data_IF_581053396235
#
_entry.id   IF_581053396235
#
_cell.length_a   1.000
_cell.length_b   1.000
_cell.length_c   1.000
_cell.angle_alpha   90.00
_cell.angle_beta   90.00
_cell.angle_gamma   90.00
#
_symmetry.space_group_name_H-M   'P 1'
#
loop_
_entity.id
_entity.type
_entity.pdbx_description
1 polymer ?
#
# COMPACT_ATOMS: atom_id res chain seq x y z
N UNK A 1 18.24 15.10 -12.51
CA UNK A 1 16.59 15.77 -12.21
C UNK A 1 15.95 15.38 -13.01
N UNK A 2 16.01 15.86 -14.38
CA UNK A 2 15.12 15.65 -16.00
C UNK A 2 15.09 14.25 -15.94
N UNK A 3 15.64 13.13 -15.82
CA UNK A 3 15.56 11.85 -15.73
C UNK A 3 14.41 11.69 -14.68
N UNK A 4 14.06 12.23 -13.41
CA UNK A 4 13.14 11.43 -12.12
C UNK A 4 11.83 11.94 -12.84
N UNK A 5 12.10 12.84 -13.70
CA UNK A 5 10.91 14.36 -13.65
C UNK A 5 9.89 12.99 -14.84
N UNK A 6 11.19 12.66 -15.94
CA UNK A 6 10.08 11.78 -16.79
C UNK A 6 9.53 10.60 -16.45
N UNK A 7 10.65 10.10 -15.85
CA UNK A 7 10.07 8.73 -15.26
C UNK A 7 8.75 8.41 -14.09
N UNK A 8 8.45 9.37 -13.73
CA UNK A 8 7.48 9.93 -13.14
C UNK A 8 6.29 9.94 -14.07
N UNK A 9 6.36 10.96 -15.21
CA UNK A 9 5.50 10.87 -15.94
C UNK A 9 5.06 9.82 -16.78
N UNK A 10 6.22 9.04 -16.87
CA UNK A 10 5.93 7.94 -17.41
C UNK A 10 5.14 7.04 -16.42
N UNK A 11 5.38 6.83 -15.43
CA UNK A 11 4.81 5.93 -14.70
C UNK A 11 3.35 6.51 -14.07
N UNK A 12 3.01 7.51 -14.10
CA UNK A 12 1.93 8.40 -13.75
C UNK A 12 0.77 8.01 -14.95
N UNK A 13 1.12 7.44 -16.08
CA UNK A 13 0.06 7.64 -17.21
C UNK A 13 -0.59 5.93 -16.55
N UNK A 14 -0.17 4.57 -16.57
CA UNK A 14 -0.57 3.82 -16.22
C UNK A 14 -1.18 3.68 -14.58
N UNK A 15 -1.73 2.74 -14.55
CA UNK A 15 -2.18 2.20 -13.33
C UNK A 15 -1.59 0.53 -12.56
N UNK A 16 -0.35 0.81 -13.36
CA UNK A 16 0.34 -0.30 -12.91
C UNK A 16 1.01 -0.13 -11.12
N UNK A 17 1.40 -1.12 -10.57
CA UNK A 17 2.28 -1.14 -9.58
C UNK A 17 3.49 -0.59 -9.57
N UNK A 18 3.65 0.55 -8.89
CA UNK A 18 5.28 1.45 -9.07
C UNK A 18 5.98 0.81 -7.67
N UNK A 19 7.49 0.48 -7.98
CA UNK A 19 8.77 0.53 -6.75
C UNK A 19 9.37 1.51 -7.09
N UNK A 20 9.47 2.38 -5.54
CA UNK A 20 10.87 3.69 -5.33
C UNK A 20 11.48 2.76 -4.77
N UNK A 21 12.74 2.45 -5.51
CA UNK A 21 13.39 2.38 -5.03
C UNK A 21 14.69 3.57 -4.59
N UNK A 22 15.52 3.71 -3.57
CA UNK A 22 16.20 4.16 -2.71
C UNK A 22 16.52 4.60 -1.26
N UNK A 23 17.58 4.67 -1.10
CA UNK A 23 18.04 5.36 0.42
C UNK A 23 17.02 5.55 1.16
N UNK A 24 17.18 5.59 2.70
CA UNK A 24 16.07 5.96 3.71
C UNK A 24 16.41 7.87 3.90
N UNK A 25 15.48 8.22 3.51
CA UNK A 25 15.59 9.88 4.17
C UNK A 25 15.64 11.13 2.39
N UNK A 26 15.89 10.03 1.12
CA UNK A 26 15.62 10.50 -0.24
C UNK A 26 14.19 11.07 -0.29
N UNK A 27 13.42 10.88 0.43
CA UNK A 27 12.06 11.69 -0.15
C UNK A 27 11.25 10.90 -1.05
N UNK A 28 11.23 9.59 -0.97
CA UNK A 28 10.42 8.37 -2.04
C UNK A 28 9.00 8.60 -1.99
N UNK A 29 8.62 8.99 -1.08
CA UNK A 29 7.27 9.34 -0.30
C UNK A 29 7.09 10.80 -1.49
N UNK A 30 7.62 11.68 -1.83
CA UNK A 30 7.52 12.93 -2.38
C UNK A 30 7.46 12.12 -4.21
N UNK A 31 8.41 11.42 -4.73
CA UNK A 31 8.18 11.10 -5.47
C UNK A 31 6.65 10.04 -5.99
N UNK A 32 5.96 9.42 -4.73
CA UNK A 32 4.89 8.54 -4.74
C UNK A 32 3.64 9.71 -4.78
N UNK A 33 4.28 10.55 -4.49
CA UNK A 33 2.75 11.64 -4.14
C UNK A 33 3.04 12.57 -5.62
N UNK A 34 4.10 12.76 -6.55
CA UNK A 34 4.23 13.26 -7.55
C UNK A 34 3.58 12.76 -8.65
N UNK A 35 3.81 11.16 -8.94
CA UNK A 35 3.05 9.94 -9.34
C UNK A 35 1.42 10.16 -9.90
N UNK A 36 1.13 10.00 -7.96
CA UNK A 36 -0.55 10.49 -7.97
C UNK A 36 -1.15 11.46 -8.60
N UNK A 37 -0.04 12.39 -8.23
CA UNK A 37 -0.84 13.87 -8.62
C UNK A 37 -0.74 14.17 -10.16
N UNK A 38 0.24 14.02 -10.70
CA UNK A 38 0.12 13.19 -11.98
C UNK A 38 -0.12 12.65 -12.93
N UNK A 39 -1.26 11.75 -11.99
CA UNK A 39 -1.84 10.38 -12.50
C UNK A 39 -3.29 10.33 -12.97
N UNK A 40 -3.72 9.91 -13.58
CA UNK A 40 -5.81 10.18 -13.37
C UNK A 40 -6.42 9.53 -12.01
N UNK A 41 -5.52 9.31 -11.17
CA UNK A 41 -6.35 9.50 -9.96
C UNK A 41 -6.36 10.35 -9.08
N UNK A 42 -5.88 11.98 -9.51
CA UNK A 42 -5.34 12.73 -8.62
C UNK A 42 -6.16 14.03 -7.62
N UNK A 43 -7.66 13.37 -8.27
CA UNK A 43 -8.40 13.77 -7.35
C UNK A 43 -9.17 12.94 -6.39
N UNK A 44 -8.12 11.85 -6.03
CA UNK A 44 -8.72 10.51 -5.40
C UNK A 44 -7.94 10.34 -4.00
N UNK A 45 -7.97 9.65 -3.19
CA UNK A 45 -7.42 9.69 -1.45
C UNK A 45 -6.35 9.13 -2.22
N UNK A 46 -4.41 9.61 -1.41
CA UNK A 46 -3.56 9.07 -1.30
C UNK A 46 -3.24 8.74 0.06
N UNK A 47 -3.37 7.26 0.51
CA UNK A 47 -2.94 6.63 1.45
C UNK A 47 -1.55 6.41 1.76
N UNK A 48 -0.81 6.95 2.66
CA UNK A 48 0.52 6.93 2.57
C UNK A 48 0.86 6.23 3.97
N UNK A 49 1.61 5.08 3.97
CA UNK A 49 2.06 3.80 5.18
C UNK A 49 3.19 4.02 5.57
N UNK A 50 4.00 3.88 6.37
CA UNK A 50 5.53 3.58 7.00
C UNK A 50 5.34 2.52 7.75
N UNK A 51 5.78 0.64 7.47
CA UNK A 51 5.59 -0.16 7.98
C UNK A 51 6.61 -0.68 8.84
N UNK A 52 7.45 0.47 8.74
CA UNK A 52 8.35 0.34 10.79
C UNK A 52 7.71 1.13 11.51
N UNK A 53 6.59 2.35 11.16
CA UNK A 53 5.80 2.42 12.24
C UNK A 53 5.08 2.03 13.00
N UNK A 54 4.26 0.80 12.28
CA UNK A 54 3.09 0.39 12.84
C UNK A 54 3.57 -1.03 13.49
N UNK A 55 3.08 -0.84 14.55
CA UNK A 55 2.96 -2.84 15.85
C UNK A 55 3.52 -3.61 15.02
N UNK A 56 4.33 -4.80 14.44
CA UNK A 56 3.98 -5.52 13.55
C UNK A 56 2.74 -6.54 13.79
N UNK A 57 2.23 -6.98 14.84
CA UNK A 57 1.02 -7.46 15.35
C UNK A 57 -0.10 -6.86 15.33
N UNK A 58 -0.18 -5.52 15.02
CA UNK A 58 -1.03 -4.77 14.11
C UNK A 58 -1.23 -4.55 12.84
N UNK A 59 -0.32 -4.50 11.82
CA UNK A 59 0.12 -4.43 10.87
C UNK A 59 -1.18 -4.83 9.63
N UNK A 60 -1.39 -6.33 9.89
CA UNK A 60 -2.16 -7.30 9.32
C UNK A 60 -3.61 -6.13 9.31
N UNK A 61 -4.25 -6.16 10.74
CA UNK A 61 -5.46 -5.50 10.91
C UNK A 61 -5.72 -4.28 10.85
N UNK A 62 -4.50 -3.26 10.46
CA UNK A 62 -4.47 -2.11 10.05
C UNK A 62 -4.76 -1.76 8.23
N UNK A 63 -3.44 -2.75 8.00
CA UNK A 63 -3.34 -2.74 6.48
C UNK A 63 -5.02 -2.98 5.96
N UNK A 64 -5.53 -4.45 6.23
CA UNK A 64 -6.59 -5.26 5.32
C UNK A 64 -8.14 -5.37 6.53
N UNK A 65 -7.68 -4.46 7.60
CA UNK A 65 -9.01 -4.43 8.51
C UNK A 65 -9.47 -5.19 9.34
N UNK A 66 -10.60 -5.25 10.37
CA UNK A 66 -11.04 -6.64 11.20
C UNK A 66 -12.37 -6.33 11.11
N UNK A 67 -13.26 -7.03 11.43
CA UNK A 67 -14.30 -7.41 11.78
C UNK A 67 -14.06 -7.66 13.22
N UNK A 68 -15.21 -7.22 13.67
CA UNK A 68 -15.83 -6.67 15.15
C UNK A 68 -15.28 -8.04 16.22
N UNK A 69 -14.98 -8.46 17.04
CA UNK A 69 -14.40 -9.83 17.66
C UNK A 69 -13.64 -10.92 16.67
N UNK A 70 -12.66 -10.09 15.76
CA UNK A 70 -11.86 -10.90 15.01
C UNK A 70 -10.55 -11.88 16.08
N UNK A 71 -10.04 -10.34 17.13
CA UNK A 71 -9.35 -10.94 18.69
C UNK A 71 -9.44 -10.04 19.37
N UNK A 72 -8.80 -10.73 20.25
CA UNK A 72 -8.46 -9.83 21.69
C UNK A 72 -8.67 -8.67 21.56
N UNK A 73 -9.60 -7.30 21.84
CA UNK A 73 -9.64 -6.15 21.69
C UNK A 73 -10.17 -5.28 20.51
N UNK A 74 -10.85 -6.44 19.22
CA UNK A 74 -11.23 -6.12 18.67
C UNK A 74 -12.70 -5.50 18.44
N UNK A 75 -13.05 -4.35 19.04
CA UNK A 75 -14.20 -3.95 19.67
C UNK A 75 -15.57 -3.28 18.83
N UNK A 76 -14.42 -2.96 17.21
CA UNK A 76 -15.34 -2.50 16.29
C UNK A 76 -15.24 -2.70 14.92
N UNK A 77 -15.42 -3.02 14.23
CA UNK A 77 -15.34 -2.93 12.59
C UNK A 77 -14.17 -2.20 11.99
N UNK A 78 -13.38 -2.36 11.49
CA UNK A 78 -12.56 -1.36 10.63
C UNK A 78 -11.99 -1.94 9.49
N UNK A 79 -12.18 -0.92 8.10
CA UNK A 79 -11.57 -1.08 7.14
C UNK A 79 -10.78 -1.26 6.68
N UNK A 80 -9.24 -1.06 7.29
CA UNK A 80 -8.50 -1.00 7.05
C UNK A 80 -7.55 -0.34 6.12
N UNK A 81 -6.37 -0.10 5.84
CA UNK A 81 -5.99 0.88 4.50
C UNK A 81 -6.17 0.82 2.95
N UNK A 82 -6.25 -0.44 2.83
CA UNK A 82 -6.74 -1.11 1.67
C UNK A 82 -8.12 -0.63 1.34
N UNK A 83 -9.11 -1.05 2.24
CA UNK A 83 -10.53 -0.02 1.81
C UNK A 83 -10.38 1.68 2.15
N UNK A 84 -9.71 1.63 2.45
CA UNK A 84 -9.79 3.32 2.52
C UNK A 84 -8.98 4.29 1.79
N UNK A 85 -8.26 3.65 0.83
CA UNK A 85 -7.47 3.91 -0.49
C UNK A 85 -8.24 3.74 -1.33
N UNK A 86 -9.92 2.76 -1.46
CA UNK A 86 -11.17 3.16 -2.41
C UNK A 86 -10.61 2.83 -3.87
N UNK A 87 -11.01 4.11 -4.57
CA UNK A 87 -10.58 4.42 -6.20
C UNK A 87 -8.97 5.02 -6.33
N UNK A 88 -8.55 5.70 -5.47
CA UNK A 88 -6.94 6.38 -5.08
C UNK A 88 -5.73 5.56 -5.10
N UNK A 89 -4.76 5.87 -4.52
CA UNK A 89 -3.49 5.37 -4.20
C UNK A 89 -2.92 4.99 -2.72
N UNK A 90 -2.76 3.94 -3.00
CA UNK A 90 -1.89 3.36 -1.54
C UNK A 90 -0.69 3.30 -1.84
N UNK A 91 -0.10 3.88 -0.86
CA UNK A 91 1.23 4.11 -0.91
C UNK A 91 2.06 2.83 0.52
N UNK A 92 2.63 2.33 0.10
CA UNK A 92 3.59 1.52 1.37
C UNK A 92 5.18 1.61 1.44
N UNK A 93 5.52 2.77 2.43
CA UNK A 93 6.85 2.50 2.41
C UNK A 93 7.89 1.52 3.40
N UNK A 94 9.11 1.20 2.89
CA UNK A 94 9.52 -0.05 3.51
C UNK A 94 8.75 -1.14 3.44
N UNK A 95 8.52 -1.82 2.48
CA UNK A 95 7.99 -2.89 2.10
C UNK A 95 8.56 -4.17 2.17
N UNK A 96 9.95 -4.00 2.11
CA UNK A 96 11.07 -5.28 2.58
C UNK A 96 10.76 -5.65 4.70
N UNK A 97 10.12 -4.52 4.98
CA UNK A 97 9.83 -4.69 6.27
C UNK A 97 9.06 -6.09 7.02
N UNK A 98 7.98 -6.27 5.92
CA UNK A 98 6.80 -6.75 5.81
C UNK A 98 7.08 -8.40 5.89
N UNK A 99 6.38 -9.38 7.37
CA UNK A 99 6.83 -10.52 7.35
C UNK A 99 5.92 -11.44 5.93
N UNK A 100 6.85 -12.74 5.72
CA UNK A 100 6.09 -13.55 4.56
C UNK A 100 4.87 -13.87 4.57
N UNK A 101 4.49 -13.70 5.97
CA UNK A 101 2.84 -14.29 6.05
C UNK A 101 2.07 -12.90 4.96
N UNK A 102 2.37 -11.85 5.15
CA UNK A 102 1.71 -10.50 5.09
C UNK A 102 2.08 -10.28 3.70
N UNK A 103 3.23 -10.88 3.27
CA UNK A 103 3.74 -10.53 1.86
C UNK A 103 3.02 -11.66 1.04
N UNK A 104 2.76 -13.08 1.70
CA UNK A 104 1.73 -13.72 0.75
C UNK A 104 0.35 -13.10 0.35
N UNK A 105 -0.14 -12.56 1.67
CA UNK A 105 -1.24 -11.89 1.46
C UNK A 105 -1.59 -11.04 0.50
N UNK A 106 -0.37 -10.00 0.76
CA UNK A 106 -0.11 -8.47 -0.38
C UNK A 106 -0.29 -9.53 -1.62
N UNK A 107 0.93 -10.71 -1.85
CA UNK A 107 0.42 -10.82 -3.14
C UNK A 107 -0.96 -11.54 -3.86
N UNK A 108 -1.68 -11.95 -3.03
CA UNK A 108 -3.12 -12.32 -3.11
C UNK A 108 -4.02 -10.73 -3.60
N UNK A 109 -3.82 -9.68 -2.88
CA UNK A 109 -4.10 -8.77 -3.49
C UNK A 109 -3.67 -8.09 -4.73
N UNK A 110 -2.78 -8.50 -5.04
CA UNK A 110 -2.11 -7.82 -6.55
C UNK A 110 -2.73 -8.85 -7.16
N UNK A 111 -2.63 -9.96 -7.62
CA UNK A 111 -3.33 -10.62 -8.23
C UNK A 111 -4.57 -11.13 -8.64
N UNK A 112 -5.39 -11.25 -7.10
CA UNK A 112 -7.31 -11.39 -7.55
C UNK A 112 -8.03 -9.66 -6.99
N UNK A 113 -6.52 -8.48 -6.90
CA UNK A 113 -7.40 -7.52 -6.77
C UNK A 113 -8.21 -7.05 -6.05
N UNK A 114 -8.69 -8.29 -4.97
CA UNK A 114 -9.41 -8.16 -3.64
C UNK A 114 -8.57 -8.69 -2.10
N UNK A 115 -9.19 -8.42 -1.26
CA UNK A 115 -8.67 -8.48 0.64
C UNK A 115 -9.86 -8.82 0.99
N UNK A 116 -9.46 -9.45 2.30
CA UNK A 116 -9.97 -9.40 3.44
C UNK A 116 -9.73 -9.22 4.31
N UNK A 117 -10.91 -8.87 5.21
CA UNK A 117 -10.88 -8.64 6.92
C UNK A 117 -10.50 -9.82 7.44
N UNK A 118 -9.34 -9.05 8.60
CA UNK A 118 -9.26 -10.11 9.99
C UNK A 118 -10.53 -10.57 10.14
N UNK A 119 -10.99 -11.64 10.27
CA UNK A 119 -11.96 -12.31 10.80
C UNK A 119 -13.30 -12.40 10.32
N UNK A 120 -13.26 -12.29 8.55
CA UNK A 120 -14.43 -12.23 7.63
C UNK A 120 -13.77 -13.58 6.44
N UNK A 121 -14.66 -13.57 5.82
CA UNK A 121 -14.08 -14.43 4.78
C UNK A 121 -14.83 -14.10 3.33
N UNK A 122 -15.54 -12.63 3.33
CA UNK A 122 -16.08 -11.42 2.42
C UNK A 122 -14.49 -11.01 1.80
N UNK A 123 -14.81 -11.12 0.38
CA UNK A 123 -13.45 -10.85 -0.10
C UNK A 123 -14.07 -9.07 -0.70
N UNK A 124 -13.06 -7.91 -0.77
CA UNK A 124 -13.77 -6.74 -0.70
C UNK A 124 -12.35 -6.09 -1.90
N UNK A 125 -13.07 -5.51 -2.98
CA UNK A 125 -12.34 -5.19 -3.89
C UNK A 125 -11.43 -4.33 -4.18
N UNK A 126 -9.78 -4.25 -4.46
CA UNK A 126 -9.05 -3.57 -4.17
C UNK A 126 -8.77 -2.06 -5.77
N UNK A 127 -9.45 -1.62 -5.61
CA UNK A 127 -9.66 -0.57 -7.02
C UNK A 127 -8.49 0.36 -6.94
N UNK A 128 -7.64 0.65 -6.05
CA UNK A 128 -6.47 1.83 -5.59
C UNK A 128 -5.60 1.09 -6.48
N UNK A 129 -4.56 2.14 -6.81
CA UNK A 129 -3.34 2.09 -7.25
C UNK A 129 -2.18 1.71 -6.04
N UNK A 130 -1.03 0.33 -6.43
CA UNK A 130 0.01 0.49 -5.66
C UNK A 130 0.77 1.10 -5.60
N UNK A 131 1.39 1.95 -4.39
CA UNK A 131 3.07 2.35 -4.92
C UNK A 131 3.89 1.92 -3.96
N UNK A 132 4.60 0.78 -3.93
CA UNK A 132 5.61 0.60 -2.85
C UNK A 132 6.82 1.21 -2.53
N UNK A 133 7.99 1.49 -1.59
CA UNK A 133 9.25 2.08 -1.56
C UNK A 133 9.88 0.94 -0.67
N UNK A 134 11.15 0.64 -1.49
CA UNK A 134 12.06 0.27 -0.49
C UNK A 134 13.22 0.83 -0.17
N UNK A 135 14.55 0.38 0.24
CA UNK A 135 15.71 1.01 0.82
C UNK A 135 16.45 -0.21 0.36
N UNK A 136 16.10 -1.52 0.84
CA UNK A 136 17.03 -2.73 0.67
C UNK A 136 16.44 -3.17 -0.92
N UNK A 137 17.83 -3.90 -0.98
CA UNK A 137 17.67 -4.91 -2.51
C UNK A 137 16.62 -5.66 -2.57
N UNK A 138 15.18 -5.66 -3.02
CA UNK A 138 14.36 -6.88 -2.97
C UNK A 138 14.30 -8.25 -4.19
N UNK A 139 15.64 -8.32 -4.44
CA UNK A 139 16.33 -9.37 -4.76
C UNK A 139 17.43 -10.24 -4.24
N UNK A 140 17.32 -9.83 -3.67
CA UNK A 140 18.15 -10.88 -2.34
C UNK A 140 17.03 -11.06 -1.03
#
# INVERSE_FOLDING_TARGET
MQLMFQLIRKAAAPTITVSVKGETGTGKEVVARAIHSASARAGAPFIGLNMAAIPRELLESELFGHEKGAFTGAHATRGGYFGQAGNGTLYLDKIADLDLALQAKLLRVLQERGFTRVGDNRVQPFAARLIVATHSDLTQ
#
